data_IF_841421176913
#
_entry.id   IF_841421176913
#
_cell.length_a   1.000
_cell.length_b   1.000
_cell.length_c   1.000
_cell.angle_alpha   90.00
_cell.angle_beta   90.00
_cell.angle_gamma   90.00
#
_symmetry.space_group_name_H-M   'P 1'
#
loop_
_entity.id
_entity.type
_entity.pdbx_description
1 polymer ?
#
# COMPACT_ATOMS: atom_id res chain seq x y z
N UNK A 1 6.58 -13.70 2.96
CA UNK A 1 6.09 -12.91 2.44
C UNK A 1 5.54 -12.07 4.06
N UNK A 2 5.34 -13.11 5.10
CA UNK A 2 5.06 -11.94 6.46
C UNK A 2 5.87 -10.69 6.81
N UNK A 3 7.68 -11.72 6.36
CA UNK A 3 8.64 -11.00 7.31
C UNK A 3 9.10 -10.02 5.70
N UNK A 4 8.98 -9.81 4.93
CA UNK A 4 9.25 -8.81 3.78
C UNK A 4 8.13 -7.60 4.05
N UNK A 5 7.10 -8.03 4.60
CA UNK A 5 5.83 -6.89 4.60
C UNK A 5 6.37 -6.07 6.29
N UNK A 6 7.04 -7.24 6.79
CA UNK A 6 7.32 -6.86 8.75
C UNK A 6 8.48 -5.70 8.57
N UNK A 7 9.33 -6.28 7.42
CA UNK A 7 10.62 -5.66 7.15
C UNK A 7 11.13 -4.17 6.60
N UNK A 8 9.60 -4.11 5.46
CA UNK A 8 9.43 -2.27 4.43
C UNK A 8 8.77 -1.88 5.62
N UNK A 9 7.96 -2.31 6.33
CA UNK A 9 7.25 -1.09 7.56
C UNK A 9 7.79 -1.14 8.44
N UNK A 10 8.83 -2.08 8.91
CA UNK A 10 10.11 -1.36 10.18
C UNK A 10 11.16 -0.56 9.44
N UNK A 11 11.32 -0.61 8.44
CA UNK A 11 12.04 0.91 7.60
C UNK A 11 11.57 1.74 7.59
N UNK A 12 10.08 2.10 6.68
CA UNK A 12 9.40 3.05 6.67
C UNK A 12 9.15 3.67 8.34
N UNK A 13 8.82 2.82 9.68
CA UNK A 13 8.95 3.43 10.59
C UNK A 13 10.09 3.58 10.95
N UNK A 14 11.27 3.42 10.64
CA UNK A 14 12.77 3.85 11.16
C UNK A 14 13.31 5.38 10.64
N UNK A 15 12.90 5.23 9.27
CA UNK A 15 12.53 6.64 8.54
C UNK A 15 12.28 7.36 9.01
N UNK A 16 10.37 7.89 9.37
CA UNK A 16 9.69 8.37 10.05
C UNK A 16 10.44 8.95 11.48
N UNK A 17 10.94 7.96 12.31
CA UNK A 17 11.41 9.09 13.16
C UNK A 17 12.59 9.57 13.49
N UNK A 18 13.51 9.07 12.03
CA UNK A 18 15.09 10.06 11.79
C UNK A 18 14.68 11.33 11.23
N UNK A 19 13.76 11.28 10.88
CA UNK A 19 13.08 12.73 9.95
C UNK A 19 12.64 13.40 11.27
N UNK A 20 11.42 13.14 12.07
CA UNK A 20 10.98 13.55 12.97
C UNK A 20 12.19 14.50 14.16
N UNK A 21 12.89 13.53 14.38
CA UNK A 21 14.07 13.80 15.45
C UNK A 21 15.28 15.29 15.00
N UNK A 22 15.35 14.99 13.23
CA UNK A 22 15.96 16.53 12.62
C UNK A 22 14.90 17.88 12.32
N UNK A 23 13.76 17.54 12.66
CA UNK A 23 13.06 18.42 11.77
C UNK A 23 12.73 19.78 13.06
N UNK A 24 13.40 19.43 14.36
CA UNK A 24 12.68 20.24 15.21
C UNK A 24 12.52 21.77 15.65
N UNK A 25 13.05 22.55 14.12
CA UNK A 25 13.24 23.91 13.81
C UNK A 25 12.28 24.79 13.21
N UNK A 26 12.09 26.12 13.47
CA UNK A 26 10.78 26.59 13.02
C UNK A 26 11.29 28.03 12.14
N UNK A 27 12.06 27.64 11.17
CA UNK A 27 12.18 28.85 9.74
C UNK A 27 11.70 28.58 8.93
N UNK A 28 11.39 29.18 7.64
CA UNK A 28 10.86 29.53 6.39
C UNK A 28 11.33 28.15 5.59
N UNK A 29 12.96 28.20 5.43
CA UNK A 29 13.67 27.47 4.72
C UNK A 29 13.10 25.71 5.47
N UNK A 30 13.19 25.50 6.39
CA UNK A 30 13.10 24.27 7.52
C UNK A 30 11.55 23.92 7.04
N UNK A 31 10.27 24.83 6.79
CA UNK A 31 9.37 24.80 6.52
C UNK A 31 9.18 23.97 4.61
N UNK A 32 9.91 24.47 3.77
CA UNK A 32 9.90 23.96 2.51
C UNK A 32 10.85 22.60 2.38
N UNK A 33 11.64 22.44 3.34
CA UNK A 33 11.92 21.24 3.16
C UNK A 33 11.32 19.88 4.06
N UNK A 34 10.47 19.92 5.06
CA UNK A 34 9.22 19.49 5.75
C UNK A 34 8.77 19.18 4.63
N UNK A 35 7.77 20.07 3.23
CA UNK A 35 7.05 19.71 2.95
C UNK A 35 8.09 18.70 1.59
N UNK A 36 9.11 18.98 0.82
CA UNK A 36 9.87 18.21 0.22
C UNK A 36 10.22 16.77 0.62
N UNK A 37 10.10 16.81 2.28
CA UNK A 37 10.20 15.24 3.16
C UNK A 37 9.28 14.80 2.91
N UNK A 38 8.02 15.45 3.49
CA UNK A 38 6.61 14.85 2.78
C UNK A 38 6.54 13.84 1.90
N UNK A 39 6.79 14.67 0.94
CA UNK A 39 6.11 14.27 -0.68
C UNK A 39 7.04 12.98 -0.85
N UNK A 40 8.60 13.10 -0.55
CA UNK A 40 9.22 11.93 -0.76
C UNK A 40 9.06 10.75 -0.07
N UNK A 41 8.69 11.01 1.34
CA UNK A 41 8.02 10.17 2.45
C UNK A 41 6.88 9.40 1.21
N UNK A 42 6.20 9.84 1.02
CA UNK A 42 4.73 9.04 0.40
C UNK A 42 5.13 8.55 -0.77
N UNK A 43 6.30 9.26 -1.72
CA UNK A 43 7.12 8.06 -2.49
C UNK A 43 7.47 7.05 -2.49
N UNK A 44 8.07 6.98 -1.08
CA UNK A 44 8.89 5.95 -0.42
C UNK A 44 8.13 5.21 0.07
N UNK A 45 6.76 5.15 0.89
CA UNK A 45 5.72 4.51 1.14
C UNK A 45 4.78 3.84 -0.48
N UNK A 46 4.58 4.64 -0.83
CA UNK A 46 4.01 4.04 -2.50
C UNK A 46 4.89 3.14 -2.73
N UNK A 47 6.22 3.53 -3.07
CA UNK A 47 7.13 2.40 -3.65
C UNK A 47 7.29 1.13 -2.81
N UNK A 48 7.53 0.74 -1.43
CA UNK A 48 7.46 0.43 -1.11
C UNK A 48 6.36 -1.01 -0.77
N UNK A 49 4.75 0.00 -0.86
CA UNK A 49 3.61 -0.97 -1.35
C UNK A 49 3.96 -1.53 -3.00
N UNK A 50 4.53 -1.17 -4.18
CA UNK A 50 4.21 -1.23 -5.26
C UNK A 50 5.32 -2.65 -4.98
N UNK A 51 6.55 -2.68 -4.67
CA UNK A 51 7.41 -3.78 -4.08
C UNK A 51 6.38 -5.22 -3.06
N UNK A 52 5.81 -4.79 -2.20
CA UNK A 52 5.06 -5.81 -1.26
C UNK A 52 4.13 -6.29 -2.23
N UNK A 53 3.40 -5.90 -3.26
CA UNK A 53 2.55 -6.26 -3.88
C UNK A 53 3.14 -7.11 -5.43
N UNK A 54 4.27 -6.42 -6.08
CA UNK A 54 4.82 -7.45 -7.25
C UNK A 54 5.42 -8.29 -6.41
N UNK A 55 5.93 -8.45 -5.24
CA UNK A 55 6.38 -9.53 -4.12
C UNK A 55 5.13 -11.15 -4.03
N UNK A 56 4.22 -10.35 -3.74
CA UNK A 56 3.28 -11.23 -3.39
C UNK A 56 2.64 -12.22 -4.66
N UNK A 57 2.32 -11.40 -5.57
CA UNK A 57 2.10 -11.68 -7.17
C UNK A 57 2.80 -12.79 -7.43
N UNK A 58 4.07 -12.32 -7.47
CA UNK A 58 5.44 -13.32 -8.35
C UNK A 58 5.22 -14.72 -7.28
N UNK A 59 5.38 -14.36 -5.68
CA UNK A 59 5.60 -15.68 -4.85
C UNK A 59 4.01 -16.79 -4.94
N UNK A 60 3.18 -16.17 -5.38
CA UNK A 60 2.02 -16.27 -5.62
C UNK A 60 1.97 -17.51 -6.53
N UNK A 61 2.15 -16.55 -8.06
CA UNK A 61 2.68 -17.48 -9.05
C UNK A 61 3.52 -18.41 -9.32
N UNK A 62 4.52 -18.36 -8.50
CA UNK A 62 5.34 -19.76 -8.22
C UNK A 62 5.07 -20.92 -7.73
N UNK A 63 3.72 -20.70 -6.51
CA UNK A 63 3.79 -22.11 -6.17
C UNK A 63 2.85 -22.92 -7.05
N UNK A 64 2.01 -22.20 -8.48
CA UNK A 64 1.79 -23.16 -9.51
C UNK A 64 2.67 -23.44 -10.39
N UNK A 65 3.74 -22.78 -10.89
CA UNK A 65 4.69 -23.23 -12.04
C UNK A 65 5.70 -21.95 -12.35
N UNK A 66 6.94 -22.60 -12.34
CA UNK A 66 8.17 -21.70 -12.42
C UNK A 66 7.95 -20.80 -13.54
N UNK A 67 7.59 -21.63 -14.93
CA UNK A 67 7.23 -20.24 -15.88
C UNK A 67 6.07 -19.69 -15.94
N UNK A 68 5.34 -19.74 -15.30
CA UNK A 68 4.03 -18.49 -14.59
C UNK A 68 4.80 -17.35 -14.00
N UNK A 69 5.60 -18.05 -13.02
CA UNK A 69 6.51 -17.00 -12.07
C UNK A 69 7.51 -16.11 -13.01
N UNK A 70 8.18 -16.82 -13.86
CA UNK A 70 9.00 -15.86 -15.12
C UNK A 70 8.27 -14.75 -15.88
N UNK A 71 7.33 -15.57 -16.40
CA UNK A 71 6.61 -14.36 -16.88
C UNK A 71 5.97 -13.27 -16.03
N UNK A 72 5.29 -13.70 -15.02
CA UNK A 72 4.74 -12.55 -14.45
C UNK A 72 5.96 -11.32 -13.71
N UNK A 73 6.70 -11.81 -13.64
CA UNK A 73 8.39 -11.35 -12.87
C UNK A 73 9.02 -9.91 -14.28
N UNK A 74 9.01 -10.92 -15.18
CA UNK A 74 9.21 -10.39 -16.40
C UNK A 74 8.10 -9.00 -17.39
N UNK A 75 6.64 -9.60 -16.66
CA UNK A 75 5.80 -8.50 -17.00
C UNK A 75 5.60 -7.52 -16.09
N UNK A 76 6.20 -7.27 -14.37
CA UNK A 76 6.59 -6.57 -13.26
C UNK A 76 7.97 -6.03 -13.57
N UNK A 77 8.91 -6.32 -13.83
CA UNK A 77 9.78 -5.67 -14.73
C UNK A 77 10.33 -4.45 -15.47
N UNK A 78 9.16 -4.88 -16.98
CA UNK A 78 8.65 -3.47 -17.74
C UNK A 78 7.86 -2.65 -17.27
N UNK A 79 7.08 -2.55 -16.18
CA UNK A 79 6.05 -1.87 -15.65
C UNK A 79 6.00 -1.70 -13.91
N UNK A 80 5.59 -0.88 -13.43
CA UNK A 80 5.65 -0.90 -12.20
C UNK A 80 4.44 -1.33 -11.89
N UNK A 81 4.25 -1.83 -10.79
CA UNK A 81 2.78 -2.10 -10.10
C UNK A 81 1.66 -1.37 -10.43
N UNK A 82 0.60 -1.66 -10.81
CA UNK A 82 -0.93 -0.96 -10.63
C UNK A 82 -1.04 -0.99 -9.36
N UNK A 83 -0.59 -0.37 -8.07
CA UNK A 83 -1.34 -0.60 -6.65
C UNK A 83 -2.80 0.34 -6.33
N UNK A 84 -3.40 1.06 -6.98
CA UNK A 84 -4.41 1.15 -6.72
C UNK A 84 -5.73 0.44 -6.39
N UNK A 85 -6.22 0.50 -5.10
CA UNK A 85 -7.44 -0.50 -4.93
C UNK A 85 -8.21 -1.52 -6.07
N UNK A 86 -8.49 -0.49 -7.32
CA UNK A 86 -9.32 -1.28 -8.41
C UNK A 86 -8.39 -1.92 -9.12
N UNK A 87 -7.01 -2.12 -9.32
CA UNK A 87 -5.75 -2.86 -9.59
C UNK A 87 -5.55 -4.15 -8.17
N UNK A 88 -5.68 -4.19 -7.65
CA UNK A 88 -5.49 -4.73 -6.63
C UNK A 88 -6.92 -6.35 -5.95
N UNK A 89 -8.23 -5.55 -6.78
CA UNK A 89 -8.89 -6.29 -6.95
C UNK A 89 -9.13 -6.69 -8.34
N UNK A 90 -8.49 -6.06 -9.02
CA UNK A 90 -8.35 -6.97 -10.46
C UNK A 90 -7.28 -7.81 -10.36
N UNK A 91 -6.19 -7.86 -9.73
CA UNK A 91 -5.29 -9.11 -9.61
C UNK A 91 -5.75 -10.07 -8.95
N UNK A 92 -6.81 -9.78 -7.80
CA UNK A 92 -7.47 -10.63 -7.17
C UNK A 92 -8.62 -11.74 -7.82
N UNK A 93 -8.64 -11.09 -8.97
CA UNK A 93 -9.20 -12.38 -9.68
C UNK A 93 -8.85 -12.53 -11.03
N UNK A 94 -7.52 -11.58 -11.42
CA UNK A 94 -7.07 -12.47 -12.37
C UNK A 94 -6.41 -13.67 -11.94
N UNK A 95 -5.70 -13.40 -11.11
CA UNK A 95 -4.84 -14.60 -9.88
C UNK A 95 -6.00 -15.75 -9.53
N UNK A 96 -7.18 -15.74 -9.58
CA UNK A 96 -8.01 -16.68 -9.63
C UNK A 96 -8.26 -16.96 -7.90
N UNK A 97 -8.71 -16.05 -7.19
CA UNK A 97 -8.52 -15.84 -5.33
C UNK A 97 -10.08 -16.38 -5.54
N UNK A 98 -10.00 -17.15 -4.34
CA UNK A 98 -11.51 -17.43 -3.92
C UNK A 98 -12.67 -16.73 -4.20
N UNK A 99 -14.11 -16.73 -4.78
CA UNK A 99 -14.90 -16.33 -5.13
C UNK A 99 -15.57 -16.05 -3.82
N UNK A 100 -16.14 -14.86 -3.34
CA UNK A 100 -16.81 -14.56 -1.86
C UNK A 100 -18.47 -14.26 -2.69
N UNK A 101 -18.91 -15.31 -1.81
CA UNK A 101 -20.48 -15.40 -2.68
C UNK A 101 -21.32 -15.39 -0.88
N UNK A 102 -22.52 -14.72 -0.98
CA UNK A 102 -23.42 -14.78 0.41
C UNK A 102 -24.55 -13.67 -0.09
N UNK A 103 -25.67 -13.57 0.86
CA UNK A 103 -26.41 -12.20 1.20
C UNK A 103 -25.57 -10.90 1.27
N UNK A 104 -26.10 -10.02 -0.21
CA UNK A 104 -25.61 -8.61 -0.32
C UNK A 104 -24.16 -8.57 -0.88
N UNK A 105 -23.08 -9.62 -1.23
CA UNK A 105 -22.18 -9.77 -1.89
C UNK A 105 -22.03 -8.84 -3.22
N UNK A 106 -21.35 -8.19 -3.20
CA UNK A 106 -21.28 -8.07 -4.75
C UNK A 106 -20.58 -9.01 -5.64
N UNK A 107 -21.03 -9.04 -6.96
CA UNK A 107 -20.61 -9.98 -7.82
C UNK A 107 -19.64 -9.82 -8.12
N UNK A 108 -18.82 -11.03 -8.61
CA UNK A 108 -16.93 -11.25 -8.76
C UNK A 108 -16.39 -11.26 -7.46
N UNK A 109 -16.84 -10.87 -6.30
CA UNK A 109 -16.02 -10.87 -4.99
C UNK A 109 -15.29 -11.93 -5.03
N UNK A 110 -13.80 -11.29 -4.28
CA UNK A 110 -12.87 -12.19 -3.84
C UNK A 110 -12.48 -12.47 -2.60
N UNK A 111 -11.81 -13.63 -2.12
CA UNK A 111 -11.33 -13.83 -0.95
C UNK A 111 -10.50 -12.29 0.00
N UNK A 112 -10.36 -11.57 -1.16
CA UNK A 112 -9.49 -10.03 -0.85
C UNK A 112 -10.41 -9.10 -0.58
N UNK A 113 -11.92 -9.37 -0.98
CA UNK A 113 -13.07 -8.34 -0.45
C UNK A 113 -13.60 -8.65 0.49
N UNK A 114 -13.53 -9.94 1.03
CA UNK A 114 -14.11 -10.40 1.67
C UNK A 114 -12.81 -9.97 3.34
N UNK A 115 -11.77 -10.45 3.36
CA UNK A 115 -10.18 -9.68 4.13
C UNK A 115 -10.62 -8.57 4.65
N UNK A 116 -10.44 -7.52 3.38
CA UNK A 116 -10.59 -5.93 3.47
C UNK A 116 -11.86 -5.49 4.29
N UNK A 117 -12.89 -6.06 3.69
CA UNK A 117 -13.96 -5.75 4.86
C UNK A 117 -14.21 -5.89 6.16
N UNK A 118 -13.72 -7.36 6.40
CA UNK A 118 -13.83 -7.25 7.75
C UNK A 118 -12.71 -6.69 8.39
N UNK A 119 -11.27 -6.61 7.66
CA UNK A 119 -10.40 -5.61 8.47
C UNK A 119 -10.98 -4.27 8.77
N UNK A 120 -11.40 -3.66 7.36
CA UNK A 120 -11.86 -2.52 7.74
C UNK A 120 -12.75 -2.08 8.53
N UNK A 121 -13.76 -2.89 9.30
CA UNK A 121 -14.60 -2.30 10.42
C UNK A 121 -13.62 -2.23 11.57
N UNK A 122 -12.19 -3.51 11.36
CA UNK A 122 -11.80 -3.35 13.27
C UNK A 122 -11.00 -2.18 12.87
N UNK A 123 -10.47 -1.83 11.46
CA UNK A 123 -9.68 -0.27 11.49
C UNK A 123 -10.47 1.07 11.71
N UNK A 124 -11.41 1.26 11.31
CA UNK A 124 -11.86 2.36 11.51
C UNK A 124 -12.68 2.36 13.17
N UNK A 125 -13.17 1.33 13.51
CA UNK A 125 -13.62 1.60 15.21
C UNK A 125 -12.31 2.14 15.96
N UNK A 126 -10.67 1.39 15.45
CA UNK A 126 -9.46 1.68 16.47
C UNK A 126 -9.31 2.92 16.10
N UNK A 127 -8.98 3.87 14.68
CA UNK A 127 -8.26 4.41 14.04
C UNK A 127 -9.82 5.56 13.59
N UNK A 128 -10.68 5.70 13.72
CA UNK A 128 -12.07 6.48 13.25
C UNK A 128 -11.27 6.99 11.83
N UNK A 129 -11.07 6.15 10.62
CA UNK A 129 -10.29 6.49 9.64
C UNK A 129 -10.39 5.74 8.74
N UNK A 130 -11.15 5.75 7.50
CA UNK A 130 -11.12 4.80 6.46
C UNK A 130 -9.78 4.22 6.06
N UNK A 131 -9.20 2.95 6.08
CA UNK A 131 -8.13 2.36 5.44
C UNK A 131 -8.26 2.82 3.55
N UNK A 132 -9.47 2.60 2.84
CA UNK A 132 -9.37 2.80 1.71
C UNK A 132 -8.95 4.13 1.04
N UNK A 133 -9.38 5.16 1.89
CA UNK A 133 -9.69 6.63 1.97
C UNK A 133 -8.03 6.91 2.40
N UNK A 134 -7.43 6.53 3.45
CA UNK A 134 -5.73 6.53 3.44
C UNK A 134 -5.03 6.38 2.43
N UNK A 135 -5.14 5.28 1.97
CA UNK A 135 -4.72 4.35 1.24
C UNK A 135 -4.67 5.54 -0.31
N UNK A 136 -5.38 5.54 -0.68
CA UNK A 136 -5.83 6.80 -1.78
C UNK A 136 -4.86 7.87 -1.62
N UNK A 137 -5.12 8.36 -0.07
CA UNK A 137 -4.30 9.42 -0.18
C UNK A 137 -2.83 9.98 -0.38
N UNK A 138 -2.33 8.84 0.30
CA UNK A 138 -1.21 8.28 -0.39
C UNK A 138 -0.52 8.79 -2.03
N UNK A 139 -1.39 8.09 -2.60
CA UNK A 139 -1.35 8.33 -3.99
C UNK A 139 -1.37 9.74 -4.23
N UNK A 140 -2.58 10.58 -4.19
CA UNK A 140 -2.92 11.73 -4.17
C UNK A 140 -1.50 12.23 -4.18
N UNK A 141 -1.13 12.49 -2.65
CA UNK A 141 0.28 13.10 -2.12
C UNK A 141 1.62 13.08 -3.12
N UNK A 142 1.64 11.29 -3.10
CA UNK A 142 2.71 11.01 -4.10
C UNK A 142 3.07 11.32 -5.70
N UNK A 143 1.41 11.51 -6.35
CA UNK A 143 1.38 11.95 -7.25
C UNK A 143 1.32 13.40 -7.78
N UNK A 144 0.59 14.22 -6.71
CA UNK A 144 1.40 15.77 -6.55
C UNK A 144 2.87 16.34 -6.65
N UNK A 145 3.63 15.26 -5.71
CA UNK A 145 4.87 15.69 -5.43
C UNK A 145 5.61 15.08 -6.72
N UNK A 146 5.30 14.23 -7.14
CA UNK A 146 6.03 13.90 -8.64
C UNK A 146 5.83 14.47 -9.33
N UNK A 147 4.12 15.11 -9.98
CA UNK A 147 4.46 15.94 -11.37
C UNK A 147 4.32 17.25 -11.04
N UNK A 148 4.05 17.70 -9.56
CA UNK A 148 4.56 19.22 -9.45
C UNK A 148 4.80 19.53 -8.23
N UNK A 149 5.67 18.63 -7.84
CA UNK A 149 6.60 19.34 -6.44
C UNK A 149 5.72 19.79 -5.63
N UNK A 150 4.70 19.77 -5.32
CA UNK A 150 4.00 20.10 -4.27
C UNK A 150 3.29 18.79 -3.40
N UNK A 151 3.10 19.32 -2.29
CA UNK A 151 2.67 18.54 -1.20
C UNK A 151 1.78 19.75 -0.34
N UNK A 152 0.57 19.44 -0.23
CA UNK A 152 -0.36 19.96 0.90
C UNK A 152 -0.14 19.32 2.09
N UNK A 153 0.60 18.25 1.83
CA UNK A 153 0.00 17.05 3.53
C UNK A 153 1.50 17.65 4.08
N UNK A 154 1.54 17.26 5.24
CA UNK A 154 2.38 17.83 6.28
C UNK A 154 3.35 15.93 6.26
N UNK A 155 4.25 15.95 6.94
CA UNK A 155 5.09 14.14 7.36
C UNK A 155 4.28 14.23 7.95
N UNK A 156 3.49 14.05 9.00
CA UNK A 156 2.65 13.38 9.58
C UNK A 156 1.50 13.25 9.35
N UNK A 157 0.98 13.72 8.21
CA UNK A 157 0.01 13.55 7.98
C UNK A 157 -0.50 12.37 6.79
N UNK A 158 1.01 12.18 6.30
CA UNK A 158 1.64 11.35 5.40
C UNK A 158 1.80 9.93 6.33
N UNK A 159 2.47 10.17 7.54
CA UNK A 159 2.85 8.89 8.53
C UNK A 159 1.60 8.13 9.04
N UNK A 160 0.50 8.87 9.34
CA UNK A 160 -0.47 8.73 10.00
C UNK A 160 -1.46 7.86 8.66
N UNK A 161 -1.74 8.65 7.88
CA UNK A 161 -2.49 7.82 6.40
C UNK A 161 -1.33 6.32 6.36
N UNK A 162 -0.25 6.64 6.38
CA UNK A 162 -0.03 5.23 6.20
C UNK A 162 0.27 4.14 7.27
N UNK A 163 0.24 4.76 8.51
CA UNK A 163 -0.51 3.67 10.04
C UNK A 163 -2.00 2.89 9.67
N UNK A 164 -2.73 3.45 8.25
CA UNK A 164 -4.16 3.16 8.58
C UNK A 164 -4.03 2.29 7.27
N UNK A 165 -3.17 3.17 5.65
CA UNK A 165 -3.43 2.46 4.63
C UNK A 165 -2.62 1.23 4.61
N UNK A 166 -1.79 0.73 5.68
CA UNK A 166 -0.88 -0.38 5.54
C UNK A 166 -1.89 -1.78 5.51
N UNK A 167 -3.03 -1.46 6.24
CA UNK A 167 -3.80 -2.35 6.32
C UNK A 167 -4.35 -2.64 5.04
N UNK A 168 -4.78 -2.15 4.09
CA UNK A 168 -4.95 -2.42 2.90
C UNK A 168 -4.25 -3.99 1.80
N UNK A 169 -2.89 -3.10 2.48
CA UNK A 169 -1.68 -4.00 1.60
C UNK A 169 -1.87 -5.29 2.63
N UNK A 170 -1.91 -5.42 4.16
CA UNK A 170 -1.98 -6.08 4.51
C UNK A 170 -2.91 -7.24 4.13
N UNK A 171 -4.32 -6.91 3.88
CA UNK A 171 -5.51 -7.73 3.62
C UNK A 171 -5.00 -7.98 2.27
N UNK A 172 -4.41 -7.36 1.44
CA UNK A 172 -4.31 -8.09 -0.01
C UNK A 172 -3.22 -9.10 0.38
N UNK A 173 -2.34 -8.84 0.80
CA UNK A 173 -1.36 -10.18 1.41
C UNK A 173 -2.26 -11.48 1.83
N UNK A 174 -2.36 -10.93 3.02
CA UNK A 174 -3.27 -12.40 3.23
C UNK A 174 -4.18 -12.81 3.02
N UNK A 175 -5.30 -11.91 1.35
CA UNK A 175 -5.38 -12.60 0.80
C UNK A 175 -5.15 -13.85 0.00
N UNK A 176 -3.90 -13.42 -0.69
CA UNK A 176 -2.91 -14.31 -1.12
C UNK A 176 -2.21 -15.92 -1.00
N UNK A 177 -2.14 -15.55 0.81
CA UNK A 177 -1.83 -16.44 1.96
C UNK A 177 -3.27 -17.75 1.84
N UNK A 178 -3.84 -17.16 2.18
CA UNK A 178 -4.96 -18.48 2.58
C UNK A 178 -5.80 -18.31 1.16
N UNK A 179 -6.33 -17.55 0.01
CA UNK A 179 -6.88 -18.14 -1.45
C UNK A 179 -5.56 -18.86 -2.06
#
# INVERSE_FOLDING_TARGET
MSEVLDENFQHIRSLARDIEEKLNGTSSAEQRLRNEIAGMFAVTIAASYEGIVKETLVSYAGRFHPKYREHIEKDFDRLNARISVDNLISYSRHFGLTEWSGHGVKKNSTTFHKILQERKVVVERRFRTDPITSYNSIFAWRNAYAHERTTTATFSDVYEAHRVAQYVIRSFVKAFEVG
#
